data_IF_562924850177
#
_entry.id   IF_562924850177
#
_cell.length_a   1.000
_cell.length_b   1.000
_cell.length_c   1.000
_cell.angle_alpha   90.00
_cell.angle_beta   90.00
_cell.angle_gamma   90.00
#
_symmetry.space_group_name_H-M   'P 1'
#
loop_
_entity.id
_entity.type
_entity.pdbx_description
1 polymer ?
#
# COMPACT_ATOMS: atom_id res chain seq x y z
N UNK A 1 -9.88 33.46 14.52
CA UNK A 1 -9.48 32.70 13.47
C UNK A 1 -10.30 31.62 12.91
N UNK A 2 -10.78 31.18 11.82
CA UNK A 2 -12.18 30.38 11.18
C UNK A 2 -11.92 29.28 11.68
N UNK A 3 -12.63 28.58 12.53
CA UNK A 3 -12.80 27.21 12.85
C UNK A 3 -13.00 25.98 11.68
N UNK A 4 -13.46 26.42 10.88
CA UNK A 4 -13.31 25.93 9.65
C UNK A 4 -11.99 25.54 8.87
N UNK A 5 -11.12 27.12 9.02
CA UNK A 5 -10.44 27.36 8.01
C UNK A 5 -9.16 26.36 9.12
N UNK A 6 -9.11 26.45 10.23
CA UNK A 6 -7.85 25.37 11.12
C UNK A 6 -8.00 23.88 10.58
N UNK A 7 -9.49 23.79 10.14
CA UNK A 7 -9.94 22.04 9.95
C UNK A 7 -9.31 21.90 8.25
N UNK A 8 -9.98 22.64 7.36
CA UNK A 8 -9.05 22.63 6.22
C UNK A 8 -7.77 22.63 6.10
N UNK A 9 -6.63 23.63 6.94
CA UNK A 9 -5.61 23.30 6.77
C UNK A 9 -4.82 22.50 7.35
N UNK A 10 -5.51 21.43 8.49
CA UNK A 10 -5.21 20.35 9.09
C UNK A 10 -5.09 19.07 7.97
N UNK A 11 -6.34 19.46 7.55
CA UNK A 11 -7.01 18.33 6.57
C UNK A 11 -5.99 18.29 5.52
N UNK A 12 -5.02 19.29 4.87
CA UNK A 12 -3.90 19.61 3.96
C UNK A 12 -3.02 19.15 4.10
N UNK A 13 -2.46 19.60 5.29
CA UNK A 13 -1.03 18.81 5.73
C UNK A 13 -1.36 17.35 5.95
N UNK A 14 -2.89 16.86 6.74
CA UNK A 14 -2.73 15.17 6.84
C UNK A 14 -2.60 14.58 4.99
N UNK A 15 -3.41 14.93 4.36
CA UNK A 15 -3.16 14.40 2.97
C UNK A 15 -1.80 14.71 2.31
N UNK A 16 -1.25 15.90 2.37
CA UNK A 16 0.27 15.94 2.15
C UNK A 16 1.08 14.81 2.62
N UNK A 17 0.81 13.71 4.06
CA UNK A 17 1.48 13.32 4.91
C UNK A 17 2.24 14.27 5.74
N UNK A 18 2.04 15.52 6.16
CA UNK A 18 2.80 15.80 7.15
C UNK A 18 2.16 16.24 8.65
N UNK A 19 2.10 14.69 9.26
CA UNK A 19 1.44 14.74 9.82
C UNK A 19 1.70 15.38 11.15
N UNK A 20 3.00 15.71 11.48
CA UNK A 20 3.06 17.09 12.77
C UNK A 20 2.44 17.85 12.51
N UNK A 21 2.93 19.10 11.20
CA UNK A 21 1.51 20.25 10.88
C UNK A 21 0.40 19.92 11.11
N UNK A 22 -0.22 18.92 10.53
CA UNK A 22 -1.93 18.41 10.68
C UNK A 22 -1.96 18.27 12.47
N UNK A 23 -0.87 17.48 13.00
CA UNK A 23 -1.00 17.61 13.92
C UNK A 23 -1.64 18.97 15.69
N UNK A 24 -0.71 19.60 14.98
CA UNK A 24 -0.55 21.22 15.23
C UNK A 24 -2.17 22.26 14.92
N UNK A 25 -2.30 21.83 13.77
CA UNK A 25 -3.70 22.46 13.50
C UNK A 25 -4.88 21.82 14.29
N UNK A 26 -4.92 20.82 13.88
CA UNK A 26 -6.18 20.26 14.77
C UNK A 26 -6.24 19.80 16.29
N UNK A 27 -4.57 20.13 16.92
CA UNK A 27 -4.66 20.42 18.18
C UNK A 27 -5.13 21.44 18.83
N UNK A 28 -4.69 22.58 17.81
CA UNK A 28 -5.14 24.16 18.14
C UNK A 28 -7.03 24.22 17.49
N UNK A 29 -7.37 23.45 16.80
CA UNK A 29 -8.97 23.59 16.36
C UNK A 29 -9.81 22.38 17.85
N UNK A 30 -9.09 21.81 18.00
CA UNK A 30 -9.59 21.06 19.33
C UNK A 30 -9.38 21.79 20.48
N UNK A 31 -9.03 22.36 21.15
CA UNK A 31 -8.59 23.67 22.03
C UNK A 31 -9.48 24.62 21.78
N UNK A 32 -9.51 25.31 20.84
CA UNK A 32 -11.35 26.02 20.43
C UNK A 32 -12.52 25.84 20.72
N UNK A 33 -12.51 24.62 19.61
CA UNK A 33 -14.11 24.19 19.45
C UNK A 33 -14.21 22.58 20.25
N UNK A 34 -13.39 22.00 20.75
CA UNK A 34 -14.19 20.84 21.62
C UNK A 34 -14.77 19.79 20.46
N UNK A 35 -14.53 20.15 19.19
CA UNK A 35 -14.93 19.64 18.27
C UNK A 35 -14.53 17.72 18.37
N UNK A 36 -15.38 16.56 18.28
CA UNK A 36 -14.84 15.69 18.04
C UNK A 36 -13.73 15.15 16.31
N UNK A 37 -14.54 15.79 15.74
CA UNK A 37 -13.28 15.66 14.31
C UNK A 37 -12.12 15.93 14.52
N UNK A 38 -12.01 16.76 14.97
CA UNK A 38 -10.53 16.93 15.20
C UNK A 38 -9.95 16.12 16.24
N UNK A 39 -10.33 15.60 17.46
CA UNK A 39 -9.85 14.54 18.05
C UNK A 39 -9.47 13.69 17.69
N UNK A 40 -10.29 12.97 16.37
CA UNK A 40 -10.36 12.08 15.88
C UNK A 40 -9.31 12.28 14.42
N UNK A 41 -9.48 13.41 14.15
CA UNK A 41 -7.81 13.67 13.35
C UNK A 41 -6.59 13.89 14.36
N UNK A 42 -6.63 13.84 15.54
CA UNK A 42 -5.55 13.93 16.28
C UNK A 42 -4.85 12.31 16.23
N UNK A 43 -5.64 11.51 17.27
CA UNK A 43 -5.61 10.25 16.77
C UNK A 43 -4.98 9.49 15.85
N UNK A 44 -5.82 10.22 14.25
CA UNK A 44 -5.10 9.65 12.98
C UNK A 44 -3.90 9.88 12.88
N UNK A 45 -3.54 11.54 13.55
CA UNK A 45 -2.24 11.84 12.76
C UNK A 45 -1.07 11.13 14.07
N UNK A 46 -1.30 10.83 15.45
CA UNK A 46 -0.84 9.86 16.38
C UNK A 46 -0.38 8.25 15.19
N UNK A 47 -1.48 8.22 15.22
CA UNK A 47 -1.22 6.57 14.36
C UNK A 47 -0.25 7.01 13.00
N UNK A 48 -0.17 7.83 12.57
CA UNK A 48 1.08 7.98 11.07
C UNK A 48 2.01 8.15 11.59
N UNK A 49 2.32 9.04 12.66
CA UNK A 49 3.62 9.10 13.27
C UNK A 49 4.53 7.98 14.35
N UNK A 50 3.40 6.90 14.19
CA UNK A 50 3.81 5.49 15.07
C UNK A 50 3.92 5.97 16.68
N UNK A 51 2.70 6.95 17.06
CA UNK A 51 2.63 6.94 18.71
C UNK A 51 1.29 6.51 18.70
N UNK A 52 1.28 5.15 18.72
CA UNK A 52 0.29 4.33 19.05
C UNK A 52 -0.63 3.99 20.27
N UNK A 53 0.58 4.68 21.89
CA UNK A 53 -0.09 4.68 23.02
C UNK A 53 -1.02 6.07 22.70
N UNK A 54 -0.66 6.75 22.13
CA UNK A 54 -1.66 8.30 22.10
C UNK A 54 -2.33 8.10 21.62
N UNK A 55 -2.24 7.22 20.24
CA UNK A 55 -3.60 7.60 19.09
C UNK A 55 -4.80 6.37 19.58
N UNK A 56 -3.97 5.53 20.60
CA UNK A 56 -5.03 4.05 21.27
C UNK A 56 -5.97 4.99 22.67
N UNK A 57 -5.26 5.75 22.87
CA UNK A 57 -5.58 6.67 24.49
C UNK A 57 -7.04 7.64 24.02
N UNK A 58 -6.27 8.13 22.38
CA UNK A 58 -7.13 9.22 22.13
C UNK A 58 -9.00 8.65 21.30
N UNK A 59 -8.76 7.21 20.53
CA UNK A 59 -9.77 6.64 19.68
C UNK A 59 -10.42 6.02 21.17
N UNK A 60 -10.05 5.45 22.23
CA UNK A 60 -10.77 5.06 23.45
C UNK A 60 -11.67 5.97 24.13
N UNK A 61 -10.65 7.16 24.42
CA UNK A 61 -12.08 8.50 24.80
C UNK A 61 -12.90 8.80 23.66
N UNK A 62 -12.62 8.79 22.40
CA UNK A 62 -13.47 9.06 22.09
C UNK A 62 -14.81 7.92 21.75
N UNK A 63 -14.25 6.81 21.58
CA UNK A 63 -15.41 5.31 21.77
C UNK A 63 -16.30 5.61 22.82
N UNK A 64 -15.31 6.12 24.32
CA UNK A 64 -16.36 6.14 25.12
C UNK A 64 -17.77 7.26 24.99
N UNK A 65 -17.05 8.05 24.88
CA UNK A 65 -17.94 9.23 24.60
C UNK A 65 -19.16 9.39 23.41
N UNK A 66 -18.65 8.61 22.79
CA UNK A 66 -19.31 8.37 21.14
C UNK A 66 -19.60 7.08 20.56
N UNK A 67 -20.07 6.22 21.50
CA UNK A 67 -20.03 4.45 21.01
C UNK A 67 -20.71 4.04 19.83
N UNK A 68 -21.97 4.99 19.34
CA UNK A 68 -22.31 5.17 17.94
C UNK A 68 -21.29 5.44 16.89
N UNK A 69 -20.12 6.13 17.25
CA UNK A 69 -19.94 6.43 16.14
C UNK A 69 -18.16 5.47 15.85
N UNK A 70 -18.45 5.22 14.39
CA UNK A 70 -17.92 3.83 14.00
C UNK A 70 -16.31 4.27 14.22
N UNK A 71 -15.93 5.60 13.31
CA UNK A 71 -15.08 5.97 13.13
C UNK A 71 -13.45 5.55 14.31
N UNK A 72 -13.59 5.84 15.44
CA UNK A 72 -12.61 5.72 16.44
C UNK A 72 -12.65 4.40 16.68
N UNK A 73 -13.97 3.39 16.96
CA UNK A 73 -13.83 1.84 16.81
C UNK A 73 -12.72 1.22 15.46
N UNK A 74 -12.83 1.81 13.99
CA UNK A 74 -12.46 1.40 13.24
C UNK A 74 -10.62 1.36 12.98
N UNK A 75 -10.47 2.66 13.83
CA UNK A 75 -8.92 3.43 13.96
C UNK A 75 -8.41 2.69 14.67
N UNK A 76 -9.31 2.21 16.24
CA UNK A 76 -7.86 1.21 16.80
C UNK A 76 -7.81 -0.45 16.01
N UNK A 77 -8.75 -0.59 15.61
CA UNK A 77 -8.16 -1.23 14.55
C UNK A 77 -7.43 -1.61 13.37
N UNK A 78 -7.03 -0.24 13.10
CA UNK A 78 -5.60 -0.04 12.04
C UNK A 78 -4.55 0.07 13.04
N UNK A 79 -4.85 0.50 14.31
CA UNK A 79 -3.83 0.58 15.32
C UNK A 79 -2.82 -0.37 15.62
N UNK A 80 -4.04 -1.42 16.15
CA UNK A 80 -3.76 -2.95 16.94
C UNK A 80 -3.19 -3.73 15.47
N UNK A 81 -3.88 -3.43 13.75
CA UNK A 81 -3.33 -4.08 12.76
C UNK A 81 -1.52 -4.10 12.58
N UNK A 82 -1.37 -2.50 12.76
CA UNK A 82 0.19 -2.08 12.80
C UNK A 82 0.93 -2.83 14.01
N UNK A 83 0.27 -2.61 14.72
CA UNK A 83 1.22 -3.18 16.31
C UNK A 83 1.35 -4.71 15.71
N UNK A 84 0.76 -5.44 15.17
CA UNK A 84 0.50 -6.61 14.76
C UNK A 84 -0.05 -7.99 15.42
N UNK A 85 -0.75 -6.74 16.38
CA UNK A 85 -1.74 -7.34 17.58
C UNK A 85 -3.13 -7.82 16.65
N UNK A 86 -3.29 -8.79 15.94
CA UNK A 86 -4.22 -9.38 15.51
C UNK A 86 -5.14 -9.84 15.53
N UNK A 87 -5.36 -10.28 16.03
CA UNK A 87 -6.82 -10.69 17.18
C UNK A 87 -7.07 -9.61 17.94
N UNK A 88 -6.96 -8.55 18.41
CA UNK A 88 -7.22 -7.19 18.82
C UNK A 88 -7.70 -6.14 17.25
N UNK A 89 -6.69 -5.98 16.60
CA UNK A 89 -7.83 -5.70 14.77
C UNK A 89 -8.83 -6.45 14.23
N UNK A 90 -9.17 -7.57 14.11
CA UNK A 90 -9.93 -8.27 14.04
C UNK A 90 -11.23 -7.77 14.63
N UNK A 91 -10.83 -7.98 16.91
CA UNK A 91 -12.21 -7.63 16.74
C UNK A 91 -12.95 -6.04 17.21
N UNK A 92 -11.80 -5.02 16.97
CA UNK A 92 -12.15 -4.18 16.67
C UNK A 92 -13.09 -3.31 15.25
N UNK A 93 -12.30 -4.39 14.15
CA UNK A 93 -13.33 -4.15 12.32
C UNK A 93 -13.94 -5.23 12.51
N UNK A 94 -14.63 -6.28 13.67
CA UNK A 94 -16.20 -6.85 13.74
C UNK A 94 -17.10 -5.76 14.58
N UNK A 95 -16.55 -4.92 15.32
CA UNK A 95 -17.30 -3.72 15.75
C UNK A 95 -17.46 -2.75 15.43
N UNK A 96 -17.01 -2.57 14.37
CA UNK A 96 -17.08 -1.48 13.69
C UNK A 96 -17.99 -1.68 12.19
N UNK A 97 -17.82 -2.97 11.84
CA UNK A 97 -19.24 -3.54 10.82
C UNK A 97 -20.39 -3.54 11.51
N UNK A 98 -20.38 -4.27 13.35
CA UNK A 98 -21.56 -4.07 13.28
C UNK A 98 -22.21 -2.43 13.67
N UNK A 99 -22.09 -1.55 13.59
CA UNK A 99 -21.96 0.11 13.55
C UNK A 99 -22.42 0.58 12.46
N UNK A 100 -21.42 -0.13 11.23
CA UNK A 100 -21.71 0.14 9.90
C UNK A 100 -21.61 -1.45 9.17
N UNK A 101 -22.22 -2.07 8.66
CA UNK A 101 -21.94 -2.91 7.92
C UNK A 101 -21.70 -2.91 6.49
N UNK A 102 -21.75 -1.53 6.00
CA UNK A 102 -20.84 -1.57 4.77
C UNK A 102 -19.95 -0.19 4.28
N UNK A 103 -19.35 -0.29 5.54
CA UNK A 103 -18.26 0.62 5.20
C UNK A 103 -16.83 -0.44 4.53
N UNK A 104 -16.42 0.84 3.46
CA UNK A 104 -15.73 0.07 2.58
C UNK A 104 -13.98 0.10 3.00
N UNK A 105 -14.03 0.91 4.08
CA UNK A 105 -12.51 1.02 4.57
C UNK A 105 -12.30 -0.23 5.27
N UNK A 106 -13.52 -0.90 5.95
CA UNK A 106 -12.97 -1.61 6.92
C UNK A 106 -13.22 -3.15 6.20
N UNK A 107 -13.74 -3.30 5.04
CA UNK A 107 -13.72 -4.43 4.44
C UNK A 107 -12.27 -4.38 3.76
N UNK A 108 -11.38 -3.25 3.19
CA UNK A 108 -10.13 -2.14 3.18
C UNK A 108 -8.88 -3.42 3.79
N UNK A 109 -9.20 -2.87 5.11
CA UNK A 109 -8.44 -3.41 6.02
C UNK A 109 -8.23 -4.65 7.07
N UNK A 110 -9.73 -5.77 6.53
CA UNK A 110 -9.51 -6.78 6.84
C UNK A 110 -9.57 -7.39 5.46
N UNK A 111 -8.92 -6.83 4.02
CA UNK A 111 -8.22 -7.24 3.52
C UNK A 111 -6.69 -7.72 3.57
N UNK A 112 -6.26 -6.15 4.27
CA UNK A 112 -5.10 -6.28 4.63
C UNK A 112 -4.24 -6.79 5.70
N UNK A 113 -5.48 -7.32 6.65
CA UNK A 113 -5.08 -8.42 7.76
C UNK A 113 -5.16 -10.17 7.46
N UNK A 114 -6.21 -10.33 6.55
CA UNK A 114 -5.90 -11.62 5.51
C UNK A 114 -4.65 -11.57 4.70
N UNK A 115 -4.43 -10.61 4.15
CA UNK A 115 -2.85 -10.49 3.52
C UNK A 115 -1.57 -10.91 4.29
N UNK A 116 -1.56 -10.22 5.73
CA UNK A 116 -0.76 -10.53 6.16
C UNK A 116 -0.48 -11.61 7.49
N UNK A 117 -2.14 -12.42 7.26
CA UNK A 117 -2.33 -13.97 7.63
C UNK A 117 -1.49 -14.77 6.78
N UNK A 118 -1.67 -14.30 5.06
CA UNK A 118 -1.41 -14.85 3.77
C UNK A 118 -2.18 -15.67 3.65
N UNK A 119 -3.35 -15.58 4.29
CA UNK A 119 -5.01 -16.24 3.65
C UNK A 119 -5.63 -14.83 2.26
N UNK A 120 -5.22 -15.41 1.76
CA UNK A 120 -5.57 -14.99 0.72
C UNK A 120 -6.64 -14.74 -0.45
N UNK A 121 -7.35 -16.12 -0.18
CA UNK A 121 -8.60 -16.28 -0.70
C UNK A 121 -9.46 -15.00 0.23
N UNK A 122 -9.36 -15.17 1.46
CA UNK A 122 -10.25 -14.10 2.29
C UNK A 122 -10.08 -12.86 1.75
N UNK A 123 -9.10 -12.63 1.43
CA UNK A 123 -8.18 -11.15 1.26
C UNK A 123 -9.19 -10.82 0.30
N UNK A 124 -9.04 -11.46 -0.82
CA UNK A 124 -9.45 -11.51 -2.17
C UNK A 124 -11.18 -11.34 -1.61
N UNK A 125 -11.78 -11.79 -0.91
CA UNK A 125 -13.21 -11.86 -0.84
C UNK A 125 -13.55 -10.52 0.09
N UNK A 126 -12.44 -10.02 1.06
CA UNK A 126 -12.93 -8.80 1.48
C UNK A 126 -12.77 -7.82 0.67
N UNK A 127 -11.65 -7.63 0.08
CA UNK A 127 -10.90 -6.60 -1.17
C UNK A 127 -12.48 -5.90 -2.08
N UNK A 128 -12.73 -7.40 -2.49
CA UNK A 128 -14.02 -7.40 -3.73
C UNK A 128 -15.32 -6.99 -2.92
N UNK A 129 -15.40 -7.06 -1.84
CA UNK A 129 -16.37 -6.27 -0.87
C UNK A 129 -16.39 -5.13 -1.11
N UNK A 130 -15.65 -4.45 -0.34
CA UNK A 130 -14.48 -2.78 -0.38
C UNK A 130 -15.10 -2.10 -2.20
N UNK A 131 -14.34 -2.77 -3.40
CA UNK A 131 -14.77 -2.91 -4.23
C UNK A 131 -16.14 -2.22 -4.70
N UNK A 132 -16.82 -3.67 -4.40
CA UNK A 132 -18.51 -3.45 -4.64
C UNK A 132 -19.00 -1.89 -3.70
N UNK A 133 -18.73 -1.41 -2.91
CA UNK A 133 -19.08 -0.24 -1.91
C UNK A 133 -18.49 0.83 -2.62
N UNK A 134 -17.27 1.01 -2.66
CA UNK A 134 -16.44 1.77 -3.74
C UNK A 134 -15.73 1.19 -4.30
N UNK A 135 -15.98 2.16 -5.97
CA UNK A 135 -15.50 1.53 -7.35
C UNK A 135 -13.59 2.13 -7.28
N UNK A 136 -13.80 4.01 -6.59
CA UNK A 136 -12.88 4.28 -6.57
C UNK A 136 -11.64 4.45 -5.74
N UNK A 137 -10.70 3.16 -5.43
CA UNK A 137 -9.59 3.02 -4.48
C UNK A 137 -8.59 2.31 -5.50
N UNK A 138 -7.79 3.35 -5.54
CA UNK A 138 -6.61 2.94 -6.31
C UNK A 138 -5.93 1.67 -5.31
N UNK A 139 -5.07 1.82 -3.83
CA UNK A 139 -5.12 0.86 -2.84
C UNK A 139 -5.74 -0.11 -3.17
N UNK A 140 -7.36 -0.41 -2.96
CA UNK A 140 -7.81 -1.73 -2.80
C UNK A 140 -7.58 -2.40 -4.18
N UNK A 141 -7.50 -1.68 -5.40
CA UNK A 141 -6.93 -2.69 -6.44
C UNK A 141 -5.70 -3.04 -6.72
N UNK A 142 -4.51 -2.61 -6.17
CA UNK A 142 -3.10 -2.95 -5.73
C UNK A 142 -3.20 -3.91 -5.33
N UNK A 143 -3.99 -3.71 -3.68
CA UNK A 143 -3.72 -5.03 -3.24
C UNK A 143 -4.71 -6.71 -3.69
N UNK A 144 -5.95 -6.28 -4.33
CA UNK A 144 -6.44 -7.33 -5.22
C UNK A 144 -5.46 -7.96 -6.08
N UNK A 145 -4.73 -6.80 -6.99
CA UNK A 145 -3.99 -7.33 -8.06
C UNK A 145 -2.33 -8.20 -7.46
N UNK A 146 -2.33 -7.80 -5.91
CA UNK A 146 -1.00 -8.54 -5.48
C UNK A 146 -1.97 -9.72 -5.11
N UNK A 147 -2.60 -10.07 -4.53
CA UNK A 147 -4.03 -11.31 -3.89
C UNK A 147 -3.68 -12.16 -5.23
N UNK A 148 -4.46 -11.67 -6.51
CA UNK A 148 -4.69 -12.62 -7.72
C UNK A 148 -3.07 -13.15 -7.81
N UNK A 149 -1.79 -11.96 -7.79
CA UNK A 149 -0.65 -12.56 -8.41
C UNK A 149 -0.19 -13.78 -7.27
N UNK A 150 -0.07 -13.68 -5.82
CA UNK A 150 0.01 -14.60 -4.78
C UNK A 150 -0.71 -15.96 -4.73
N UNK A 151 -1.71 -16.03 -5.83
CA UNK A 151 -2.69 -17.01 -6.08
C UNK A 151 -2.47 -17.52 -7.45
N UNK A 152 -1.69 -16.92 -8.17
CA UNK A 152 -0.85 -17.43 -9.57
C UNK A 152 -2.31 -17.36 -10.27
N UNK A 153 -3.42 -16.68 -10.25
CA UNK A 153 -4.39 -15.79 -11.19
C UNK A 153 -3.98 -14.60 -11.73
N UNK A 154 -2.84 -14.61 -12.59
CA UNK A 154 -1.93 -13.62 -13.31
C UNK A 154 -3.09 -12.56 -14.31
N UNK A 155 -3.70 -13.28 -15.19
CA UNK A 155 -5.02 -12.50 -15.50
C UNK A 155 -5.56 -10.94 -15.06
N UNK A 156 -5.75 -11.58 -13.96
CA UNK A 156 -7.10 -11.24 -13.01
C UNK A 156 -6.41 -10.11 -12.06
N UNK A 157 -5.07 -10.54 -12.24
CA UNK A 157 -4.12 -9.39 -11.24
C UNK A 157 -3.97 -8.38 -11.90
N UNK A 158 -3.52 -8.59 -13.35
CA UNK A 158 -3.04 -7.89 -14.64
C UNK A 158 -4.51 -6.32 -14.51
N UNK A 159 -5.60 -6.82 -14.93
CA UNK A 159 -6.55 -6.10 -14.80
C UNK A 159 -6.52 -5.58 -13.87
N UNK A 160 -6.65 -5.76 -12.35
CA UNK A 160 -6.73 -4.93 -11.10
C UNK A 160 -5.26 -3.88 -10.87
N UNK A 161 -3.95 -4.24 -11.54
CA UNK A 161 -3.48 -3.09 -11.41
C UNK A 161 -3.07 -2.15 -12.49
N UNK A 162 -3.86 -2.56 -13.48
CA UNK A 162 -4.52 -1.86 -14.79
C UNK A 162 -5.45 -0.82 -14.30
N UNK A 163 -6.18 -1.23 -13.73
CA UNK A 163 -7.63 -0.51 -12.67
C UNK A 163 -6.76 0.56 -11.91
N UNK A 164 -5.83 -0.06 -10.81
CA UNK A 164 -4.99 0.91 -9.90
C UNK A 164 -4.45 2.25 -10.98
N UNK A 165 -3.79 1.92 -11.99
CA UNK A 165 -2.93 2.60 -12.72
C UNK A 165 -3.93 3.90 -13.40
N UNK A 166 -4.95 3.42 -13.72
CA UNK A 166 -6.12 4.33 -14.11
C UNK A 166 -7.03 5.21 -13.00
N UNK A 167 -6.93 4.81 -11.84
CA UNK A 167 -7.37 5.48 -10.58
C UNK A 167 -6.79 6.90 -10.34
N UNK A 168 -4.75 6.01 -9.81
CA UNK A 168 -4.37 6.60 -9.00
C UNK A 168 -3.14 6.88 -10.34
N UNK A 169 -3.07 8.03 -11.36
CA UNK A 169 -2.22 8.46 -12.60
C UNK A 169 -0.98 7.80 -12.77
N UNK A 170 -0.89 6.57 -13.44
CA UNK A 170 0.56 5.60 -13.48
C UNK A 170 0.98 5.00 -11.90
N UNK A 171 0.12 4.83 -10.89
CA UNK A 171 1.10 3.95 -9.50
C UNK A 171 2.13 3.31 -10.15
N UNK A 172 3.58 3.64 -9.34
CA UNK A 172 4.30 2.66 -9.67
C UNK A 172 4.60 1.47 -8.96
N UNK A 173 3.68 1.24 -7.94
CA UNK A 173 3.56 -0.34 -7.66
C UNK A 173 2.92 -0.53 -8.63
N UNK A 174 1.43 -0.66 -8.77
CA UNK A 174 1.15 -1.29 -9.56
C UNK A 174 1.65 -1.21 -11.26
N UNK A 175 2.24 -0.86 -11.45
CA UNK A 175 3.01 -1.07 -12.73
C UNK A 175 4.17 -1.79 -12.28
N UNK A 176 5.08 -1.93 -11.83
CA UNK A 176 5.90 -2.86 -11.25
C UNK A 176 5.43 -3.99 -11.07
N UNK A 177 4.38 -4.52 -9.97
CA UNK A 177 3.77 -5.41 -9.83
C UNK A 177 3.03 -6.46 -11.42
N UNK A 178 2.56 -5.46 -12.39
CA UNK A 178 2.14 -5.77 -13.36
C UNK A 178 3.41 -6.54 -14.26
N UNK A 179 4.56 -5.60 -14.49
CA UNK A 179 5.54 -6.30 -14.98
C UNK A 179 6.30 -7.56 -14.36
N UNK A 180 6.47 -7.70 -12.81
CA UNK A 180 6.26 -8.82 -12.12
C UNK A 180 5.45 -10.05 -12.90
N UNK A 181 4.10 -9.80 -12.72
CA UNK A 181 3.04 -10.73 -12.94
C UNK A 181 3.46 -11.05 -14.53
N UNK A 182 3.72 -10.53 -15.61
CA UNK A 182 3.60 -10.45 -16.65
C UNK A 182 5.18 -11.61 -17.08
N UNK A 183 6.35 -11.31 -15.45
CA UNK A 183 7.28 -12.41 -16.34
C UNK A 183 7.12 -13.29 -15.55
N UNK A 184 6.08 -13.81 -14.38
CA UNK A 184 5.46 -14.91 -13.88
C UNK A 184 5.09 -15.90 -15.15
N UNK A 185 4.19 -15.42 -16.11
CA UNK A 185 4.18 -15.76 -17.26
C UNK A 185 4.38 -16.38 -18.35
N UNK A 186 5.68 -16.04 -17.77
CA UNK A 186 6.68 -15.82 -18.83
C UNK A 186 6.86 -15.23 -20.34
N UNK A 187 5.59 -14.05 -19.96
CA UNK A 187 5.74 -12.97 -20.96
C UNK A 187 6.62 -12.05 -21.18
N UNK A 188 8.33 -12.29 -21.28
CA UNK A 188 9.33 -11.52 -20.78
C UNK A 188 9.20 -10.27 -22.22
N UNK A 189 8.80 -9.89 -23.07
CA UNK A 189 8.96 -9.10 -23.62
C UNK A 189 8.10 -7.99 -23.40
N UNK A 190 6.78 -8.53 -22.74
CA UNK A 190 5.83 -7.74 -22.36
C UNK A 190 6.18 -7.06 -20.74
N UNK A 191 6.75 -7.85 -19.80
CA UNK A 191 7.62 -7.22 -18.79
C UNK A 191 8.85 -6.16 -19.04
N UNK A 192 9.55 -6.55 -20.18
CA UNK A 192 10.76 -5.80 -20.25
C UNK A 192 10.37 -4.36 -20.86
N UNK A 193 9.10 -4.33 -22.08
CA UNK A 193 8.81 -2.95 -21.80
C UNK A 193 8.12 -1.97 -21.08
N UNK A 194 6.91 -3.01 -19.83
CA UNK A 194 6.37 -2.32 -18.90
C UNK A 194 7.21 -1.84 -18.20
N UNK A 195 8.61 -2.90 -17.73
CA UNK A 195 9.84 -1.81 -16.55
C UNK A 195 10.67 -1.00 -17.67
N UNK A 196 10.80 -0.86 -18.55
CA UNK A 196 11.33 0.07 -19.26
C UNK A 196 10.56 1.27 -19.39
N UNK A 197 9.25 1.37 -19.66
CA UNK A 197 8.57 2.45 -19.15
C UNK A 197 8.85 2.61 -17.64
N UNK A 198 8.65 2.38 -16.95
CA UNK A 198 8.57 2.66 -15.21
C UNK A 198 9.82 3.19 -15.12
N UNK A 199 11.11 2.12 -15.68
CA UNK A 199 12.78 2.91 -15.78
C UNK A 199 12.68 4.20 -16.14
N UNK A 200 11.85 4.84 -16.85
CA UNK A 200 12.33 6.58 -17.08
C UNK A 200 11.51 7.37 -16.51
N UNK A 201 10.53 7.18 -15.83
CA UNK A 201 10.24 7.71 -14.52
C UNK A 201 11.01 7.79 -13.40
N UNK A 202 11.27 6.39 -12.78
CA UNK A 202 12.26 5.96 -11.62
C UNK A 202 13.54 5.39 -12.24
N UNK A 203 14.20 5.72 -12.40
CA UNK A 203 15.63 4.97 -13.41
C UNK A 203 16.31 4.76 -11.78
N UNK A 204 16.30 4.44 -10.97
CA UNK A 204 17.08 4.31 -9.59
C UNK A 204 16.51 3.06 -8.61
N UNK A 205 15.49 2.90 -9.22
CA UNK A 205 14.85 1.98 -8.57
C UNK A 205 15.77 0.36 -9.05
N UNK A 206 16.22 0.09 -8.38
CA UNK A 206 17.03 -1.07 -8.09
C UNK A 206 16.30 -2.48 -8.12
N UNK A 207 14.96 -3.23 -7.76
CA UNK A 207 14.33 -4.13 -8.33
C UNK A 207 13.54 -3.85 -9.24
N UNK A 208 13.22 -2.98 -10.11
CA UNK A 208 12.50 -2.94 -11.46
C UNK A 208 13.62 -2.86 -12.76
N UNK A 209 14.67 -2.44 -11.95
CA UNK A 209 16.39 -2.72 -13.05
C UNK A 209 16.65 -3.94 -12.87
N UNK A 210 16.39 -4.85 -12.03
CA UNK A 210 17.20 -6.42 -11.40
C UNK A 210 15.83 -6.74 -12.92
N UNK A 211 14.58 -6.51 -12.72
CA UNK A 211 13.58 -7.53 -13.23
C UNK A 211 13.82 -7.40 -14.84
N UNK A 212 14.21 -5.59 -15.55
CA UNK A 212 14.72 -5.41 -17.08
C UNK A 212 16.13 -6.46 -17.23
N UNK A 213 17.01 -6.50 -15.96
CA UNK A 213 18.38 -7.35 -16.65
C UNK A 213 17.54 -9.31 -17.00
N UNK A 214 16.85 -9.59 -15.67
CA UNK A 214 16.30 -10.56 -16.17
C UNK A 214 15.44 -11.25 -16.94
N UNK A 215 14.74 -10.16 -17.25
CA UNK A 215 13.86 -9.89 -19.07
C UNK A 215 14.97 -10.45 -20.12
N UNK A 216 15.75 -9.26 -19.89
CA UNK A 216 16.96 -9.69 -21.42
C UNK A 216 17.91 -11.07 -20.69
N UNK A 217 17.72 -11.47 -19.66
CA UNK A 217 18.70 -12.39 -19.99
C UNK A 217 17.88 -13.79 -19.91
N UNK A 218 15.89 -14.00 -19.73
CA UNK A 218 15.77 -15.11 -20.59
C UNK A 218 15.70 -14.74 -21.86
N UNK A 219 15.21 -13.87 -22.17
CA UNK A 219 15.07 -13.92 -23.81
C UNK A 219 16.65 -13.84 -24.49
N UNK A 220 17.67 -13.82 -24.14
CA UNK A 220 18.81 -14.24 -24.59
C UNK A 220 20.06 -13.41 -24.80
N UNK A 221 19.32 -12.09 -24.88
CA UNK A 221 20.24 -11.02 -24.63
C UNK A 221 21.06 -10.11 -23.59
N UNK A 222 22.62 -11.30 -23.50
CA UNK A 222 23.03 -11.24 -22.78
C UNK A 222 24.12 -10.03 -22.51
N UNK A 223 24.14 -9.43 -23.23
CA UNK A 223 25.25 -8.23 -23.05
C UNK A 223 23.95 -7.06 -22.70
N UNK A 224 22.69 -7.01 -23.21
CA UNK A 224 21.71 -5.88 -22.18
C UNK A 224 22.06 -6.52 -20.76
N UNK A 225 21.74 -7.82 -20.63
CA UNK A 225 21.43 -8.16 -19.18
C UNK A 225 22.93 -7.62 -18.84
N UNK A 226 23.83 -8.24 -18.77
CA UNK A 226 24.65 -7.86 -17.80
C UNK A 226 24.92 -5.89 -17.75
N UNK A 227 24.65 -5.59 -18.38
CA UNK A 227 24.80 -4.16 -18.38
C UNK A 227 23.59 -3.70 -17.35
N UNK A 228 22.76 -4.25 -17.14
CA UNK A 228 21.69 -3.54 -16.38
C UNK A 228 21.55 -4.33 -14.77
N UNK A 229 22.19 -5.49 -14.75
CA UNK A 229 23.38 -6.12 -13.57
C UNK A 229 24.32 -5.14 -13.29
N UNK A 230 24.93 -4.85 -13.70
CA UNK A 230 26.12 -3.71 -13.21
C UNK A 230 25.91 -2.93 -13.07
N UNK A 231 24.70 -2.36 -13.66
CA UNK A 231 24.09 -0.69 -13.23
C UNK A 231 23.76 -1.36 -12.14
N UNK A 232 22.99 -1.90 -11.21
CA UNK A 232 22.42 -2.58 -10.77
C UNK A 232 23.61 -2.53 -9.09
N UNK A 233 24.89 -3.20 -9.38
CA UNK A 233 26.03 -3.13 -8.31
C UNK A 233 26.64 -1.99 -8.09
N UNK A 234 26.40 -0.40 -8.71
CA UNK A 234 26.82 0.84 -9.21
C UNK A 234 26.07 1.44 -8.15
N UNK A 235 24.55 1.12 -7.65
CA UNK A 235 23.92 1.74 -6.78
C UNK A 235 23.94 0.85 -5.53
N UNK A 236 24.18 -0.33 -5.98
CA UNK A 236 23.95 -1.46 -4.15
C UNK A 236 25.19 -2.57 -4.70
N UNK A 237 26.52 -2.48 -4.67
CA UNK A 237 27.37 -3.21 -4.61
C UNK A 237 27.36 -4.58 -4.13
N UNK A 238 26.56 -4.68 -2.72
CA UNK A 238 26.19 -5.99 -2.16
C UNK A 238 24.95 -6.67 -3.07
N UNK A 239 24.78 -6.69 -4.01
CA UNK A 239 23.61 -7.02 -4.39
C UNK A 239 23.64 -8.25 -4.88
N UNK A 240 23.45 -9.42 -4.01
CA UNK A 240 23.58 -10.98 -4.26
C UNK A 240 22.84 -11.55 -6.31
N UNK A 241 21.59 -10.61 -5.97
CA UNK A 241 20.80 -11.07 -7.26
C UNK A 241 21.47 -10.89 -8.50
N UNK A 242 22.12 -9.41 -8.73
CA UNK A 242 23.28 -9.07 -9.86
C UNK A 242 23.75 -10.13 -9.89
N UNK A 243 24.56 -10.31 -8.52
CA UNK A 243 26.07 -11.34 -8.80
C UNK A 243 25.72 -12.26 -9.26
N UNK A 244 25.15 -12.86 -8.93
CA UNK A 244 24.81 -14.20 -9.33
C UNK A 244 23.91 -14.32 -10.46
N UNK A 245 23.59 -13.24 -11.26
CA UNK A 245 23.11 -13.15 -12.71
C UNK A 245 24.48 -12.83 -13.54
N UNK A 246 25.11 -12.00 -12.56
CA UNK A 246 26.81 -11.50 -14.10
C UNK A 246 27.25 -12.95 -13.75
N UNK A 247 27.80 -14.19 -13.18
CA UNK A 247 28.28 -15.27 -12.79
C UNK A 247 27.67 -16.38 -13.92
N UNK A 248 26.15 -16.51 -14.32
CA UNK A 248 26.06 -17.02 -15.05
C UNK A 248 25.61 -16.63 -16.55
N UNK A 249 25.96 -15.81 -16.44
CA UNK A 249 26.57 -14.78 -18.03
C UNK A 249 27.78 -14.90 -18.77
N UNK A 250 28.61 -15.24 -17.66
CA UNK A 250 30.04 -15.47 -17.79
C UNK A 250 30.78 -16.86 -18.03
N UNK A 251 29.84 -17.82 -17.21
CA UNK A 251 30.02 -19.02 -17.34
C UNK A 251 29.00 -19.33 -18.87
N UNK A 252 28.40 -18.81 -19.46
CA UNK A 252 27.96 -19.19 -21.41
C UNK A 252 28.51 -18.51 -21.99
N UNK A 253 29.52 -17.61 -22.06
CA UNK A 253 30.56 -17.08 -22.59
C UNK A 253 32.27 -18.03 -23.34
N UNK A 254 32.09 -19.03 -21.72
CA UNK A 254 33.17 -19.72 -22.01
C UNK A 254 33.13 -20.54 -23.08
#
# INVERSE_FOLDING_TARGET
MDIEKIFEEGEEYYVNGDYNKALEYFQNGYKISKNEDFLNYIGCCYLNLNKFEEAISTFEELMQVYPEWERPVFNLGRVYLKLELYQEALDYFNKALVINPDDEDVYFYFGIYFEKKRDYKNAICCQKKSLRLNKFQPETHLHLGLCYLRTNKYNEAIVEFDMCCKQDNNCEDAIYNKAITLFCMGRYMQSLYTSLDLYKANPNDVENILNIGECYYRLGNLSYAENHFNEVLKIDSLNKVASGFLKKIHNKKE
#
